data_IF_699544440241
#
_entry.id   IF_699544440241
#
_cell.length_a   1.000
_cell.length_b   1.000
_cell.length_c   1.000
_cell.angle_alpha   90.00
_cell.angle_beta   90.00
_cell.angle_gamma   90.00
#
_symmetry.space_group_name_H-M   'P 1'
#
loop_
_entity.id
_entity.type
_entity.pdbx_description
1 polymer ?
#
# COMPACT_ATOMS: atom_id res chain seq x y z
N UNK A 1 3.14 -8.48 15.37
CA UNK A 1 3.55 -8.28 13.80
C UNK A 1 2.47 -8.88 13.19
N UNK A 2 1.93 -9.97 13.04
CA UNK A 2 0.65 -10.49 12.27
C UNK A 2 -0.69 -9.52 12.76
N UNK A 3 -1.22 -9.34 13.76
CA UNK A 3 -2.34 -8.24 14.15
C UNK A 3 -2.09 -7.38 13.61
N UNK A 4 -0.90 -6.59 13.59
CA UNK A 4 -1.10 -5.21 13.36
C UNK A 4 -1.11 -4.88 11.44
N UNK A 5 -0.59 -5.99 11.15
CA UNK A 5 -0.33 -5.71 9.13
C UNK A 5 -1.37 -5.60 8.83
N UNK A 6 -2.63 -6.08 8.96
CA UNK A 6 -3.75 -6.02 8.47
C UNK A 6 -4.69 -4.36 8.76
N UNK A 7 -4.54 -3.55 10.02
CA UNK A 7 -4.37 -2.40 10.33
C UNK A 7 -4.00 -1.84 9.41
N UNK A 8 -2.65 -1.83 9.39
CA UNK A 8 -1.66 -0.99 8.32
C UNK A 8 -2.22 -1.37 6.59
N UNK A 9 -2.62 -2.65 6.39
CA UNK A 9 -2.51 -2.75 4.64
C UNK A 9 -4.17 -1.96 4.70
N UNK A 10 -5.07 -1.84 5.84
CA UNK A 10 -6.37 -1.23 5.48
C UNK A 10 -6.11 1.14 5.24
N UNK A 11 -4.87 1.09 6.57
CA UNK A 11 -5.18 2.42 6.86
C UNK A 11 -4.61 2.96 5.36
N UNK A 12 -3.21 2.83 4.83
CA UNK A 12 -2.69 3.19 3.71
C UNK A 12 -3.77 3.65 2.58
N UNK A 13 -4.38 2.92 2.15
CA UNK A 13 -5.03 3.17 0.66
C UNK A 13 -6.43 4.15 1.72
N UNK A 14 -6.88 3.79 2.77
CA UNK A 14 -7.47 4.84 3.33
C UNK A 14 -6.90 6.16 3.47
N UNK A 15 -5.29 6.68 3.33
CA UNK A 15 -5.24 8.15 3.51
C UNK A 15 -4.96 8.19 2.07
N UNK A 16 -4.77 7.43 1.03
CA UNK A 16 -4.71 7.11 -0.14
C UNK A 16 -5.74 8.37 -0.71
N UNK A 17 -7.21 8.06 -0.18
CA UNK A 17 -8.11 8.42 -0.45
C UNK A 17 -8.76 10.16 -0.03
N UNK A 18 -7.93 10.09 0.71
CA UNK A 18 -7.88 11.96 1.10
C UNK A 18 -6.97 13.29 0.36
N UNK A 19 -6.74 12.02 -0.19
CA UNK A 19 -5.88 12.91 -1.35
C UNK A 19 -6.48 13.68 -3.24
N UNK A 20 -7.61 12.86 -2.81
CA UNK A 20 -7.94 12.38 -4.01
C UNK A 20 -9.43 13.67 -3.89
N UNK A 21 -9.64 14.52 -5.59
CA UNK A 21 -10.66 15.64 -5.02
C UNK A 21 -11.61 14.45 -5.61
N UNK A 22 -12.96 14.34 -4.78
CA UNK A 22 -14.25 13.64 -5.02
C UNK A 22 -15.41 14.53 -5.49
N UNK A 23 -15.29 15.59 -4.57
CA UNK A 23 -16.53 16.59 -4.54
C UNK A 23 -15.71 17.96 -5.42
N UNK A 24 -15.30 18.58 -5.24
CA UNK A 24 -14.37 19.72 -5.87
C UNK A 24 -13.28 19.66 -6.53
N UNK A 25 -12.44 20.81 -7.09
CA UNK A 25 -11.00 20.83 -7.62
C UNK A 25 -10.05 20.76 -6.61
N UNK A 26 -10.19 20.72 -5.56
CA UNK A 26 -8.96 20.31 -4.50
C UNK A 26 -9.51 19.28 -3.79
N UNK A 27 -8.62 18.37 -3.20
CA UNK A 27 -8.47 17.76 -2.31
C UNK A 27 -8.74 17.87 -0.74
N UNK A 28 -9.03 17.20 0.09
CA UNK A 28 -9.19 17.28 1.59
C UNK A 28 -7.45 17.78 2.28
N UNK A 29 -6.63 17.01 1.05
CA UNK A 29 -5.23 17.68 2.22
C UNK A 29 -4.60 17.52 0.42
N UNK A 30 -4.21 19.11 -0.09
CA UNK A 30 -3.45 19.25 -1.30
C UNK A 30 -2.15 19.88 -0.98
N UNK A 31 -1.04 19.30 -1.50
CA UNK A 31 0.15 19.64 -1.17
C UNK A 31 1.19 19.61 -2.78
N UNK A 32 2.30 20.19 -2.53
CA UNK A 32 3.20 20.19 -3.71
C UNK A 32 3.97 18.73 -3.47
N UNK A 33 3.50 17.96 -4.45
CA UNK A 33 3.68 16.70 -4.79
C UNK A 33 3.29 15.74 -3.86
N UNK A 34 1.71 15.95 -4.03
CA UNK A 34 0.64 14.70 -3.69
C UNK A 34 0.93 13.59 -4.62
N UNK A 35 1.25 13.90 -5.59
CA UNK A 35 1.18 12.76 -6.52
C UNK A 35 2.67 11.47 -5.83
N UNK A 36 3.99 11.95 -6.13
CA UNK A 36 4.67 11.15 -4.86
C UNK A 36 4.71 10.71 -4.15
N UNK A 37 3.71 11.02 -2.98
CA UNK A 37 3.34 10.72 -1.71
C UNK A 37 2.40 9.67 -2.41
N UNK A 38 1.41 9.78 -3.28
CA UNK A 38 0.77 9.18 -3.06
C UNK A 38 1.61 7.05 -3.95
N UNK A 39 2.29 7.85 -4.91
CA UNK A 39 3.32 6.62 -5.12
C UNK A 39 4.18 5.74 -3.88
N UNK A 40 4.88 7.07 -2.91
CA UNK A 40 5.02 6.23 -1.51
C UNK A 40 4.39 5.44 -0.88
N UNK A 41 3.02 5.71 -1.04
CA UNK A 41 2.03 5.02 -0.41
C UNK A 41 1.33 3.66 -0.98
N UNK A 42 1.61 3.53 -1.84
CA UNK A 42 1.19 2.67 -2.86
C UNK A 42 2.70 1.36 -2.46
N UNK A 43 4.03 1.69 -2.75
CA UNK A 43 5.41 0.90 -2.24
C UNK A 43 5.00 0.66 -0.51
N UNK A 44 4.66 0.83 -0.21
CA UNK A 44 4.28 0.99 1.55
C UNK A 44 3.24 -0.30 1.54
N UNK A 45 2.23 -0.09 0.90
CA UNK A 45 1.30 -1.18 1.33
C UNK A 45 2.14 -2.59 0.33
N UNK A 46 3.02 -2.63 -0.99
CA UNK A 46 3.43 -3.87 -1.37
C UNK A 46 4.53 -4.13 -0.02
N UNK A 47 5.09 -3.54 0.86
CA UNK A 47 6.02 -4.01 1.70
C UNK A 47 4.84 -4.73 2.95
N UNK A 48 4.17 -3.92 3.36
CA UNK A 48 3.41 -4.39 4.31
C UNK A 48 2.44 -5.97 3.94
N UNK A 49 2.19 -5.85 2.45
CA UNK A 49 1.71 -7.60 2.27
C UNK A 49 3.25 -8.79 2.47
N UNK A 50 4.25 -7.77 2.14
CA UNK A 50 5.50 -9.09 2.08
C UNK A 50 5.37 -9.19 3.90
N UNK A 51 5.56 -8.26 4.38
CA UNK A 51 5.44 -8.48 6.11
C UNK A 51 4.49 -9.25 6.50
N UNK A 52 2.97 -8.85 5.92
CA UNK A 52 1.90 -10.00 6.52
C UNK A 52 2.32 -11.61 6.15
N UNK A 53 2.55 -11.81 4.96
CA UNK A 53 3.33 -13.32 4.62
C UNK A 53 4.31 -13.87 5.33
N UNK A 54 5.07 -13.02 5.86
CA UNK A 54 6.07 -13.64 6.45
C UNK A 54 5.91 -13.82 7.47
N UNK A 55 4.60 -12.98 8.64
CA UNK A 55 3.96 -13.15 9.73
C UNK A 55 3.38 -14.07 9.91
N UNK A 56 2.47 -14.35 9.11
CA UNK A 56 2.06 -15.92 9.08
C UNK A 56 2.19 -17.22 9.31
N UNK A 57 3.57 -16.97 9.60
CA UNK A 57 4.81 -18.58 9.93
C UNK A 57 4.31 -20.09 9.07
N UNK A 58 4.03 -19.77 7.65
CA UNK A 58 3.42 -20.46 7.28
C UNK A 58 3.90 -20.51 6.13
N UNK A 59 4.76 -21.87 5.39
CA UNK A 59 5.68 -21.94 4.43
C UNK A 59 4.61 -21.71 2.76
N UNK A 60 3.08 -21.66 2.76
CA UNK A 60 2.19 -21.25 1.75
C UNK A 60 2.02 -19.96 1.57
N UNK A 61 1.90 -19.43 2.72
CA UNK A 61 1.85 -17.82 3.38
C UNK A 61 3.04 -17.01 2.63
N UNK A 62 4.07 -17.40 3.41
CA UNK A 62 5.34 -16.63 2.85
C UNK A 62 5.90 -16.46 1.76
N UNK A 63 5.56 -17.51 0.46
CA UNK A 63 6.01 -18.14 -0.79
C UNK A 63 4.59 -17.37 -1.34
N UNK A 64 3.41 -16.80 -1.39
CA UNK A 64 2.25 -16.02 -1.74
C UNK A 64 2.77 -15.09 -1.28
N UNK A 65 3.26 -14.40 -0.26
CA UNK A 65 3.16 -13.24 -0.27
C UNK A 65 4.11 -12.31 -0.86
N UNK A 66 5.60 -13.39 -1.13
CA UNK A 66 6.50 -13.17 -2.04
C UNK A 66 5.89 -11.85 -3.20
N UNK A 67 5.29 -13.77 -3.92
CA UNK A 67 4.64 -13.24 -5.44
C UNK A 67 3.84 -12.10 -5.51
N UNK A 68 3.00 -12.02 -4.01
CA UNK A 68 1.68 -10.62 -4.41
C UNK A 68 3.06 -9.54 -4.05
N UNK A 69 3.72 -9.41 -3.41
CA UNK A 69 4.75 -8.19 -3.43
C UNK A 69 5.66 -7.78 -4.38
N UNK A 70 6.22 -8.98 -5.41
CA UNK A 70 6.59 -8.25 -6.79
C UNK A 70 5.64 -8.13 -7.84
N UNK A 71 4.32 -9.05 -7.80
CA UNK A 71 3.42 -8.08 -8.51
C UNK A 71 3.32 -6.74 -8.52
N UNK A 72 3.12 -6.22 -7.05
CA UNK A 72 2.51 -5.32 -6.73
C UNK A 72 3.75 -4.06 -7.50
N UNK A 73 4.90 -4.47 -6.80
CA UNK A 73 6.00 -4.01 -6.91
C UNK A 73 6.37 -3.81 -8.64
N UNK A 74 6.42 -4.56 -9.71
CA UNK A 74 6.54 -4.62 -10.83
C UNK A 74 5.35 -3.89 -11.65
N UNK A 75 4.27 -3.88 -10.81
CA UNK A 75 3.17 -2.59 -11.93
C UNK A 75 3.42 -1.54 -11.04
N UNK A 76 4.06 -0.87 -10.56
CA UNK A 76 4.56 0.47 -10.10
C UNK A 76 5.25 1.33 -10.90
N UNK A 77 6.24 1.03 -11.69
CA UNK A 77 7.16 1.36 -12.78
C UNK A 77 6.13 1.74 -13.78
N UNK A 78 6.11 1.16 -14.52
CA UNK A 78 5.46 1.01 -15.99
C UNK A 78 3.94 1.92 -15.42
N UNK A 79 3.41 2.16 -14.11
CA UNK A 79 1.58 2.98 -13.84
C UNK A 79 2.10 4.40 -13.78
#
# INVERSE_FOLDING_TARGET
TFNSAPIFLLSLPLLALFLVPITGPEAFISFEGDLIFIMFLFTLIAVTVFIAGWSSVNRFGTVGGVRAAFQMLGYEIPM
#
